data_IF_343225560154
#
_entry.id   IF_343225560154
#
_cell.length_a   1.000
_cell.length_b   1.000
_cell.length_c   1.000
_cell.angle_alpha   90.00
_cell.angle_beta   90.00
_cell.angle_gamma   90.00
#
_symmetry.space_group_name_H-M   'P 1'
#
loop_
_entity.id
_entity.type
_entity.pdbx_description
1 polymer ?
#
# COMPACT_ATOMS: atom_id res chain seq x y z
N UNK A 1 6.99 -37.30 17.97
CA UNK A 1 6.94 -36.49 18.96
C UNK A 1 7.01 -35.00 18.10
N UNK A 2 8.49 -34.96 17.46
CA UNK A 2 8.81 -33.68 16.82
C UNK A 2 8.14 -33.27 15.41
N UNK A 3 7.73 -34.50 14.85
CA UNK A 3 7.22 -34.34 13.39
C UNK A 3 5.58 -33.42 13.84
N UNK A 4 5.00 -33.98 15.37
CA UNK A 4 3.67 -33.67 15.61
C UNK A 4 3.78 -32.27 16.41
N UNK A 5 4.98 -31.73 16.86
CA UNK A 5 5.15 -30.59 17.05
C UNK A 5 5.18 -29.13 16.16
N UNK A 6 6.23 -30.15 14.90
CA UNK A 6 6.13 -29.34 13.46
C UNK A 6 4.82 -28.86 12.95
N UNK A 7 3.65 -29.93 13.27
CA UNK A 7 2.39 -29.71 12.11
C UNK A 7 1.42 -28.73 13.42
N UNK A 8 1.87 -28.67 14.62
CA UNK A 8 1.01 -28.20 15.36
C UNK A 8 1.55 -26.42 15.12
N UNK A 9 2.83 -26.24 15.28
CA UNK A 9 3.42 -24.77 14.93
C UNK A 9 3.21 -24.61 13.71
N UNK A 10 2.43 -25.14 12.35
CA UNK A 10 2.51 -24.85 11.23
C UNK A 10 1.14 -24.28 11.22
N UNK A 11 -0.24 -25.79 12.04
CA UNK A 11 -1.25 -25.08 12.08
C UNK A 11 -2.11 -23.71 12.72
N UNK A 12 -1.18 -23.40 14.02
CA UNK A 12 -1.24 -22.32 14.77
C UNK A 12 -1.11 -21.23 13.92
N UNK A 13 0.29 -20.89 12.75
CA UNK A 13 1.24 -20.05 11.94
C UNK A 13 0.01 -19.38 11.07
N UNK A 14 -0.86 -20.60 10.60
CA UNK A 14 -1.51 -20.75 9.57
C UNK A 14 -2.65 -19.62 10.23
N UNK A 15 -3.09 -20.40 11.23
CA UNK A 15 -4.71 -19.68 12.20
C UNK A 15 -3.90 -18.21 12.01
N UNK A 16 -2.97 -17.73 13.14
CA UNK A 16 -2.83 -16.20 12.80
C UNK A 16 -2.76 -15.68 11.66
N UNK A 17 -1.91 -16.03 10.42
CA UNK A 17 -2.25 -15.92 9.52
C UNK A 17 -3.75 -15.55 8.48
N UNK A 18 -4.51 -16.14 8.65
CA UNK A 18 -6.21 -16.25 8.62
C UNK A 18 -6.85 -14.99 9.47
N UNK A 19 -6.17 -14.86 11.07
CA UNK A 19 -6.53 -13.56 11.66
C UNK A 19 -6.37 -12.79 10.96
N UNK A 20 -4.97 -12.46 11.20
CA UNK A 20 -4.63 -11.41 10.27
C UNK A 20 -5.21 -10.78 9.17
N UNK A 21 -5.53 -11.61 8.24
CA UNK A 21 -6.30 -11.78 6.90
C UNK A 21 -7.84 -11.32 7.30
N UNK A 22 -8.29 -11.56 8.03
CA UNK A 22 -9.78 -11.22 8.55
C UNK A 22 -9.53 -9.79 8.98
N UNK A 23 -8.42 -9.51 9.86
CA UNK A 23 -8.37 -8.60 10.50
C UNK A 23 -8.49 -7.26 9.78
N UNK A 24 -7.85 -7.41 8.40
CA UNK A 24 -7.26 -6.55 7.70
C UNK A 24 -8.47 -6.66 6.42
N UNK A 25 -9.62 -7.81 6.42
CA UNK A 25 -10.56 -7.37 5.29
C UNK A 25 -11.30 -6.57 6.51
N UNK A 26 -12.26 -6.99 7.10
CA UNK A 26 -12.82 -6.87 8.16
C UNK A 26 -12.43 -6.35 9.14
N UNK A 27 -12.04 -5.21 9.44
CA UNK A 27 -11.14 -4.77 10.68
C UNK A 27 -12.61 -4.52 12.04
N UNK A 28 -13.92 -4.13 11.66
CA UNK A 28 -15.02 -3.72 12.59
C UNK A 28 -15.56 -5.32 12.83
N UNK A 29 -15.04 -6.07 12.25
CA UNK A 29 -15.49 -7.85 11.95
C UNK A 29 -17.06 -7.62 11.34
N UNK A 30 -17.85 -9.13 10.97
CA UNK A 30 -18.59 -9.15 10.35
C UNK A 30 -20.40 -9.45 10.91
N UNK A 31 -20.20 -8.65 12.22
CA UNK A 31 -21.27 -8.85 13.17
C UNK A 31 -22.57 -7.83 12.43
N UNK A 32 -23.42 -8.29 12.17
CA UNK A 32 -24.73 -7.75 11.17
C UNK A 32 -25.24 -6.27 11.72
N UNK A 33 -25.12 -5.77 13.70
CA UNK A 33 -25.19 -5.17 14.09
C UNK A 33 -24.02 -3.89 13.98
N UNK A 34 -22.87 -4.48 13.78
CA UNK A 34 -21.81 -3.37 12.98
C UNK A 34 -21.61 -3.14 12.29
N UNK A 35 -22.53 -3.87 10.84
CA UNK A 35 -22.89 -3.48 9.44
C UNK A 35 -24.06 -2.77 9.36
N UNK A 36 -24.53 -2.77 10.27
CA UNK A 36 -25.74 -1.73 10.09
C UNK A 36 -25.34 -0.09 10.23
N UNK A 37 -24.31 0.06 11.02
CA UNK A 37 -24.15 1.61 11.31
C UNK A 37 -23.14 1.89 9.76
N UNK A 38 -23.53 2.98 9.00
CA UNK A 38 -23.40 3.13 7.67
C UNK A 38 -21.71 4.03 7.89
N UNK A 39 -21.20 4.30 8.92
CA UNK A 39 -19.90 4.78 9.26
C UNK A 39 -18.82 3.53 9.45
N UNK A 40 -19.36 2.22 9.41
CA UNK A 40 -18.57 1.03 9.31
C UNK A 40 -18.58 0.26 8.75
N UNK A 41 -19.25 0.45 7.29
CA UNK A 41 -19.50 0.05 6.07
C UNK A 41 -18.05 0.67 5.42
N UNK A 42 -17.52 -0.48 4.76
CA UNK A 42 -16.29 -0.21 3.97
C UNK A 42 -16.37 0.12 3.10
N UNK A 43 -16.00 1.49 2.60
CA UNK A 43 -15.82 2.48 1.55
C UNK A 43 -15.23 1.66 0.15
N UNK A 44 -15.99 2.16 -1.25
CA UNK A 44 -15.38 1.70 -2.03
C UNK A 44 -14.42 3.16 -2.44
N UNK A 45 -13.98 2.77 -4.08
CA UNK A 45 -13.32 4.25 -4.26
C UNK A 45 -13.94 5.11 -4.56
N UNK A 46 -15.32 4.84 -5.14
CA UNK A 46 -16.48 6.08 -5.30
C UNK A 46 -16.38 7.05 -4.22
N UNK A 47 -16.55 6.62 -2.45
CA UNK A 47 -16.45 7.24 -1.92
C UNK A 47 -15.31 8.36 -1.18
N UNK A 48 -14.44 7.79 -1.57
CA UNK A 48 -12.97 8.21 -1.30
C UNK A 48 -12.76 9.88 -2.50
N UNK A 49 -13.07 9.40 -4.06
CA UNK A 49 -13.64 10.49 -5.19
C UNK A 49 -13.90 11.31 -4.37
N UNK A 50 -15.39 11.01 -4.49
CA UNK A 50 -16.60 11.57 -3.51
C UNK A 50 -16.11 12.58 -2.10
N UNK A 51 -15.02 12.10 -1.47
CA UNK A 51 -14.43 12.89 -0.13
C UNK A 51 -13.47 13.77 -0.19
N UNK A 52 -12.53 13.54 -1.23
CA UNK A 52 -11.77 14.07 -1.59
C UNK A 52 -11.50 14.87 -3.20
N UNK A 53 -12.58 14.75 -3.70
CA UNK A 53 -12.56 15.57 -5.32
C UNK A 53 -11.38 15.26 -5.90
N UNK A 54 -10.47 16.34 -6.28
CA UNK A 54 -9.82 16.51 -7.25
C UNK A 54 -8.01 16.18 -5.93
N UNK A 55 -8.14 16.48 -4.74
CA UNK A 55 -7.33 15.88 -4.36
C UNK A 55 -6.81 14.32 -3.50
N UNK A 56 -7.66 13.57 -4.43
CA UNK A 56 -7.64 12.47 -4.39
C UNK A 56 -6.62 11.87 -5.77
N UNK A 57 -6.99 12.58 -6.74
CA UNK A 57 -5.71 12.75 -7.68
C UNK A 57 -4.45 12.62 -7.77
N UNK A 58 -4.20 14.39 -6.86
CA UNK A 58 -3.09 14.99 -6.75
C UNK A 58 -2.41 14.11 -5.73
N UNK A 59 -2.99 13.01 -4.83
CA UNK A 59 -2.13 12.25 -3.95
C UNK A 59 -1.93 10.88 -4.52
N UNK A 60 -2.32 10.45 -5.49
CA UNK A 60 -2.07 9.32 -6.47
C UNK A 60 -0.58 10.00 -7.42
N UNK A 61 -0.95 10.99 -7.48
CA UNK A 61 0.20 11.67 -8.50
C UNK A 61 1.34 11.97 -7.47
N UNK A 62 1.26 12.15 -6.14
CA UNK A 62 1.84 12.58 -5.19
C UNK A 62 2.91 11.51 -4.80
N UNK A 63 2.16 9.88 -4.49
CA UNK A 63 2.42 8.81 -4.29
C UNK A 63 3.32 8.52 -5.09
N UNK A 64 3.07 8.17 -6.64
CA UNK A 64 4.25 8.07 -7.90
C UNK A 64 5.56 8.83 -7.62
N UNK A 65 5.09 10.37 -7.35
CA UNK A 65 6.71 10.94 -7.28
C UNK A 65 7.23 10.91 -5.79
N UNK A 66 6.45 10.76 -5.15
CA UNK A 66 7.29 10.04 -3.86
C UNK A 66 8.15 9.02 -3.88
N UNK A 67 7.42 7.64 -4.85
CA UNK A 67 8.04 6.47 -5.08
C UNK A 67 9.57 6.75 -6.43
N UNK A 68 8.98 7.80 -7.23
CA UNK A 68 10.46 8.04 -7.52
C UNK A 68 11.20 8.95 -6.51
N UNK A 69 11.39 9.65 -6.04
CA UNK A 69 12.26 10.56 -5.08
C UNK A 69 12.79 9.40 -4.24
N UNK A 70 12.10 8.16 -3.78
CA UNK A 70 12.59 7.40 -3.04
C UNK A 70 13.63 6.58 -3.80
N UNK A 71 13.38 6.06 -5.14
CA UNK A 71 14.49 5.03 -6.06
C UNK A 71 14.79 5.90 -7.10
N UNK A 72 15.19 7.43 -7.16
CA UNK A 72 15.87 7.99 -7.75
C UNK A 72 17.09 7.63 -7.85
N UNK A 73 18.19 7.35 -6.83
CA UNK A 73 19.55 6.99 -6.74
C UNK A 73 19.75 5.62 -7.07
N UNK A 74 19.22 5.03 -7.22
CA UNK A 74 19.43 3.28 -8.01
C UNK A 74 19.40 3.49 -9.39
N UNK A 75 19.98 2.57 -9.86
CA UNK A 75 20.49 2.57 -10.97
C UNK A 75 19.73 2.14 -11.86
N UNK A 76 19.53 2.68 -13.04
CA UNK A 76 18.36 3.12 -14.44
C UNK A 76 17.69 1.35 -14.25
N UNK A 77 18.15 0.25 -14.60
CA UNK A 77 17.42 -1.03 -14.43
C UNK A 77 16.54 -1.29 -13.12
N UNK A 78 17.03 -1.16 -11.88
CA UNK A 78 17.05 -1.15 -10.77
C UNK A 78 15.38 -0.44 -10.16
N UNK A 79 16.00 0.83 -10.57
CA UNK A 79 14.81 2.09 -10.52
C UNK A 79 13.71 1.45 -11.42
N UNK A 80 13.75 1.36 -12.51
CA UNK A 80 12.78 1.41 -13.09
C UNK A 80 11.79 -0.38 -12.82
N UNK A 81 12.80 -1.25 -12.38
CA UNK A 81 12.18 -2.07 -11.73
C UNK A 81 11.06 -1.82 -10.29
N UNK A 82 11.70 -1.06 -9.60
CA UNK A 82 10.77 -0.63 -8.22
C UNK A 82 9.87 0.59 -8.42
N UNK A 83 9.92 0.96 -9.02
CA UNK A 83 8.69 2.51 -10.10
C UNK A 83 7.60 1.76 -10.39
N UNK A 84 8.16 0.56 -11.28
CA UNK A 84 6.94 -0.32 -12.05
C UNK A 84 5.76 -1.05 -10.47
N UNK A 85 6.97 -1.75 -9.80
CA UNK A 85 6.35 -2.41 -8.60
C UNK A 85 5.36 -1.52 -7.40
N UNK A 86 6.47 -0.63 -7.67
CA UNK A 86 5.65 0.53 -6.82
C UNK A 86 4.16 0.85 -6.96
N UNK A 87 4.31 0.93 -8.03
CA UNK A 87 3.06 1.78 -9.19
C UNK A 87 1.78 1.09 -8.84
N UNK A 88 2.15 -0.35 -9.27
CA UNK A 88 1.43 -1.57 -9.04
C UNK A 88 0.25 -1.98 -7.38
N UNK A 89 1.85 -1.69 -6.76
CA UNK A 89 1.34 -1.40 -4.90
C UNK A 89 0.48 -0.29 -4.61
N UNK A 90 0.56 0.80 -5.20
CA UNK A 90 -0.44 1.84 -4.91
C UNK A 90 -1.48 1.88 -5.73
N UNK A 91 -1.69 1.15 -7.36
CA UNK A 91 -2.73 0.48 -7.64
C UNK A 91 -3.55 -0.04 -7.02
N UNK A 92 -2.89 -1.43 -6.52
CA UNK A 92 -3.31 -2.71 -5.27
C UNK A 92 -4.11 -1.95 -4.83
N UNK A 93 -3.21 -1.51 -3.50
CA UNK A 93 -3.82 -0.86 -2.76
C UNK A 93 -5.49 0.17 -3.02
N UNK A 94 -5.11 0.71 -3.71
CA UNK A 94 -6.20 1.76 -4.11
C UNK A 94 -7.50 1.29 -4.66
N UNK A 95 -7.28 0.32 -5.87
CA UNK A 95 -8.15 0.32 -6.74
C UNK A 95 -9.07 -1.12 -6.53
N UNK A 96 -8.62 -2.34 -5.81
CA UNK A 96 -9.04 -3.51 -5.70
C UNK A 96 -10.62 -3.38 -4.81
N UNK A 97 -10.82 -1.97 -4.41
CA UNK A 97 -12.41 -2.05 -4.02
C UNK A 97 -13.10 -1.17 -4.33
N UNK A 98 -12.78 -1.36 -5.95
CA UNK A 98 -13.71 -0.14 -7.09
C UNK A 98 -15.26 -0.04 -6.53
N UNK A 99 -16.27 -1.35 -7.14
CA UNK A 99 -17.91 -1.01 -7.09
C UNK A 99 -17.96 -2.45 -6.42
N UNK A 100 -19.67 -2.43 -5.94
CA UNK A 100 -19.81 -4.03 -5.53
C UNK A 100 -19.85 -4.74 -6.59
N UNK A 101 -20.40 -4.03 -7.70
CA UNK A 101 -20.71 -5.14 -9.39
C UNK A 101 -19.32 -5.81 -9.49
N UNK A 102 -18.33 -5.06 -9.37
CA UNK A 102 -16.93 -5.01 -10.10
C UNK A 102 -15.81 -6.17 -9.46
N UNK A 103 -14.89 -6.56 -10.72
CA UNK A 103 -14.15 -8.21 -10.21
C UNK A 103 -13.41 -7.25 -9.04
N UNK A 104 -13.53 -5.70 -9.22
CA UNK A 104 -12.55 -5.89 -8.01
C UNK A 104 -13.56 -4.88 -6.95
N UNK A 105 -14.66 -5.85 -6.35
CA UNK A 105 -15.34 -5.45 -5.25
C UNK A 105 -15.09 -5.32 -3.74
N UNK A 106 -13.74 -5.72 -3.79
CA UNK A 106 -13.05 -5.86 -2.02
C UNK A 106 -12.91 -7.11 -1.75
N UNK A 107 -14.28 -7.68 -1.77
CA UNK A 107 -14.03 -9.03 -1.22
C UNK A 107 -14.19 -10.47 -2.27
N UNK A 108 -14.05 -10.56 -3.46
CA UNK A 108 -14.18 -11.38 -3.91
C UNK A 108 -12.58 -11.96 -3.75
N UNK A 109 -12.17 -13.65 -4.27
CA UNK A 109 -10.92 -14.28 -4.53
C UNK A 109 -10.25 -13.05 -5.25
N UNK A 110 -10.63 -12.36 -6.22
CA UNK A 110 -9.54 -11.90 -7.64
C UNK A 110 -9.32 -10.44 -6.62
N UNK A 111 -10.04 -9.65 -6.02
CA UNK A 111 -9.59 -8.68 -5.54
C UNK A 111 -8.73 -8.37 -3.61
N UNK A 112 -8.64 -10.03 -3.46
CA UNK A 112 -7.86 -9.99 -2.83
C UNK A 112 -6.47 -10.40 -3.04
N UNK A 113 -6.39 -11.27 -3.97
CA UNK A 113 -5.18 -11.62 -4.74
C UNK A 113 -4.51 -10.55 -4.89
N UNK A 114 -5.16 -9.93 -5.49
CA UNK A 114 -4.62 -8.83 -6.06
C UNK A 114 -4.17 -7.38 -5.47
N UNK A 115 -4.92 -7.54 -4.03
CA UNK A 115 -4.38 -7.12 -2.70
C UNK A 115 -3.19 -7.28 -1.84
N UNK A 116 -3.33 -8.47 -1.44
CA UNK A 116 -2.64 -9.19 -0.75
C UNK A 116 -1.07 -9.14 -1.56
N UNK A 117 -1.28 -9.76 -2.47
CA UNK A 117 -0.51 -10.14 -3.98
C UNK A 117 0.49 -8.98 -4.05
N UNK A 118 -0.01 -7.48 -4.08
CA UNK A 118 0.36 -6.54 -4.25
C UNK A 118 1.70 -6.18 -3.30
N UNK A 119 1.33 -6.32 -2.22
CA UNK A 119 1.93 -6.32 -0.68
C UNK A 119 2.82 -7.07 -0.57
N UNK A 120 2.49 -7.88 -0.98
CA UNK A 120 4.10 -9.25 -1.34
C UNK A 120 4.68 -8.63 -1.88
N UNK A 121 4.15 -8.56 -3.40
CA UNK A 121 4.85 -8.41 -4.30
C UNK A 121 6.46 -7.48 -4.32
N UNK A 122 5.32 -6.11 -3.74
CA UNK A 122 6.31 -4.71 -2.97
C UNK A 122 7.41 -5.45 -2.05
N UNK A 123 6.97 -5.97 -1.19
CA UNK A 123 8.13 -6.16 0.42
C UNK A 123 9.05 -7.10 -0.57
N UNK A 124 8.38 -8.02 -0.62
CA UNK A 124 9.59 -9.14 -1.36
C UNK A 124 10.41 -8.63 -2.46
N UNK A 125 10.17 -7.82 -3.64
CA UNK A 125 11.28 -6.98 -3.98
C UNK A 125 12.06 -5.90 -3.74
N UNK A 126 11.40 -5.19 -2.63
CA UNK A 126 12.78 -4.75 -1.69
C UNK A 126 13.78 -5.88 -1.23
N UNK A 127 13.50 -6.71 -0.19
CA UNK A 127 14.03 -7.98 0.16
C UNK A 127 14.78 -8.74 -1.29
N UNK A 128 14.61 -8.99 -2.36
CA UNK A 128 15.03 -9.23 -2.78
C UNK A 128 16.39 -8.12 -3.91
N UNK A 129 16.26 -7.05 -3.59
CA UNK A 129 17.04 -6.09 -4.33
C UNK A 129 17.99 -5.77 -3.15
N UNK A 130 17.35 -5.98 -2.05
CA UNK A 130 18.54 -5.96 -0.23
C UNK A 130 19.33 -7.16 -1.03
N UNK A 131 19.13 -7.95 -0.96
CA UNK A 131 19.77 -9.64 -0.64
C UNK A 131 20.76 -9.44 -2.01
N UNK A 132 20.70 -8.96 -3.35
CA UNK A 132 21.14 -8.77 -3.93
C UNK A 132 22.21 -7.52 -4.52
N UNK A 133 22.17 -6.92 -3.37
CA UNK A 133 22.90 -5.44 -3.79
C UNK A 133 23.56 -6.34 -2.25
N UNK A 134 23.98 -6.90 -1.40
CA UNK A 134 24.50 -6.84 -0.34
C UNK A 134 25.79 -8.22 -1.01
N UNK A 135 25.31 -8.97 -2.44
CA UNK A 135 26.42 -10.14 -2.63
C UNK A 135 26.97 -9.43 -4.04
N UNK A 136 26.34 -9.45 -5.24
CA UNK A 136 26.69 -9.34 -6.61
C UNK A 136 26.70 -7.65 -6.98
N UNK A 137 26.16 -6.74 -6.97
CA UNK A 137 26.02 -5.55 -7.12
C UNK A 137 25.99 -4.22 -5.73
N UNK A 138 27.37 -4.80 -5.11
CA UNK A 138 27.35 -3.67 -3.91
C UNK A 138 27.35 -2.01 -4.35
N UNK A 139 27.49 -1.28 -6.01
CA UNK A 139 27.56 0.05 -5.85
C UNK A 139 25.55 0.18 -5.57
N UNK A 140 24.99 -1.20 -6.00
CA UNK A 140 23.02 -0.58 -5.77
C UNK A 140 23.02 -0.92 -3.96
N UNK A 141 23.96 -0.82 -3.05
CA UNK A 141 23.69 -0.69 -1.58
C UNK A 141 23.95 1.06 -1.40
N UNK A 142 24.62 1.58 -2.25
CA UNK A 142 24.67 2.92 -1.87
C UNK A 142 23.42 3.42 -2.86
N UNK A 143 22.68 3.10 -2.80
CA UNK A 143 21.21 3.38 -3.61
C UNK A 143 20.40 3.58 -2.19
N UNK A 144 20.59 2.80 -1.45
CA UNK A 144 19.87 2.65 0.08
C UNK A 144 20.49 3.65 0.78
N UNK A 145 21.41 3.55 0.75
CA UNK A 145 22.60 4.75 1.90
C UNK A 145 21.77 6.16 1.47
N UNK A 146 21.57 6.70 0.20
CA UNK A 146 20.58 7.50 -0.66
C UNK A 146 18.75 7.51 0.05
N UNK A 147 18.99 7.12 0.38
CA UNK A 147 17.32 6.85 0.70
C UNK A 147 17.01 7.75 1.68
N UNK A 148 16.46 8.55 1.45
CA UNK A 148 15.95 9.66 2.51
C UNK A 148 14.91 9.02 3.45
N UNK A 149 14.99 8.76 4.50
CA UNK A 149 14.32 8.54 5.88
C UNK A 149 13.10 9.13 5.81
N UNK A 150 12.81 10.11 5.58
CA UNK A 150 11.11 10.98 5.48
C UNK A 150 10.42 10.35 4.83
N UNK A 151 11.29 10.51 3.20
CA UNK A 151 10.21 10.04 2.13
C UNK A 151 10.24 8.23 2.41
N UNK A 152 10.57 7.32 2.71
CA UNK A 152 10.46 5.99 3.37
C UNK A 152 9.78 5.83 3.93
N UNK A 153 9.26 7.06 5.29
CA UNK A 153 8.40 6.65 6.43
C UNK A 153 6.90 7.40 5.69
N UNK A 154 7.44 8.32 4.58
CA UNK A 154 5.48 8.51 4.19
C UNK A 154 5.17 7.75 3.72
N UNK A 155 5.77 7.03 3.11
CA UNK A 155 5.44 6.21 2.37
C UNK A 155 5.02 4.84 2.84
N UNK A 156 5.51 4.27 3.78
CA UNK A 156 4.71 3.67 4.79
C UNK A 156 3.82 4.11 5.62
N UNK A 157 3.54 5.13 5.90
CA UNK A 157 2.08 6.31 6.51
C UNK A 157 1.18 5.82 5.33
N UNK A 158 1.83 6.37 4.05
CA UNK A 158 0.31 6.16 2.92
C UNK A 158 0.11 4.85 2.94
N UNK A 159 0.68 3.81 2.59
CA UNK A 159 0.45 2.34 2.81
C UNK A 159 -0.39 2.02 4.15
N UNK A 160 -0.30 2.52 5.28
CA UNK A 160 -0.84 2.06 6.69
C UNK A 160 -1.96 2.62 6.10
N UNK A 161 -2.35 3.96 6.36
CA UNK A 161 -3.43 4.78 6.22
C UNK A 161 -4.62 4.05 5.59
N UNK A 162 -3.96 3.99 3.97
CA UNK A 162 -4.58 3.50 2.71
C UNK A 162 -5.67 2.29 3.02
N UNK A 163 -4.51 1.58 3.85
CA UNK A 163 -5.10 0.28 4.37
C UNK A 163 -6.47 0.24 5.67
N UNK A 164 -5.99 1.21 6.40
CA UNK A 164 -6.61 1.45 7.41
C UNK A 164 -8.04 2.46 7.18
N UNK A 165 -8.06 3.33 5.90
CA UNK A 165 -9.26 3.99 5.43
C UNK A 165 -10.15 3.43 4.53
N UNK A 166 -9.87 1.92 4.23
CA UNK A 166 -10.25 0.82 3.30
C UNK A 166 -11.20 0.20 4.61
N UNK A 167 -10.64 -0.19 5.88
CA UNK A 167 -11.58 -0.59 6.61
C UNK A 167 -13.23 -0.02 6.87
N UNK A 168 -13.08 1.06 7.14
CA UNK A 168 -14.37 1.64 7.44
C UNK A 168 -14.34 3.30 6.48
N UNK A 169 -15.95 3.95 6.44
CA UNK A 169 -16.04 5.12 5.91
C UNK A 169 -15.71 6.52 6.82
N UNK A 170 -15.72 5.62 8.53
CA UNK A 170 -15.26 6.91 9.50
C UNK A 170 -13.48 7.02 9.31
N UNK A 171 -12.96 5.84 9.10
CA UNK A 171 -11.21 6.41 9.14
C UNK A 171 -10.45 6.74 7.73
N UNK A 172 -11.49 7.37 6.84
CA UNK A 172 -11.31 8.24 5.93
C UNK A 172 -10.99 9.13 6.42
N UNK A 173 -11.04 9.73 7.52
CA UNK A 173 -10.91 11.07 7.93
C UNK A 173 -9.02 10.73 8.40
N UNK A 174 -8.63 9.83 9.09
CA UNK A 174 -7.32 9.49 9.22
C UNK A 174 -6.57 9.55 8.22
N UNK A 175 -6.94 9.35 6.89
CA UNK A 175 -6.35 9.87 5.41
C UNK A 175 -6.34 11.03 5.34
N UNK A 176 -7.21 11.97 5.57
CA UNK A 176 -6.88 13.01 4.89
C UNK A 176 -5.78 13.86 5.10
N UNK A 177 -4.93 13.66 6.46
CA UNK A 177 -3.61 14.28 6.16
C UNK A 177 -2.36 13.78 5.58
N UNK A 178 -2.43 12.71 5.30
CA UNK A 178 -1.62 11.82 3.81
C UNK A 178 -2.13 12.37 2.45
N UNK A 179 -2.99 12.18 2.34
CA UNK A 179 -3.88 13.15 1.02
C UNK A 179 -3.30 14.51 0.71
N UNK A 180 -3.61 15.53 1.76
CA UNK A 180 -2.84 16.86 1.80
C UNK A 180 -1.38 16.50 1.49
N UNK A 181 -0.88 15.83 2.42
CA UNK A 181 1.11 15.77 1.89
C UNK A 181 1.73 15.39 0.89
N UNK A 182 1.02 14.47 0.41
CA UNK A 182 1.06 14.01 -0.96
C UNK A 182 0.63 14.58 -2.02
N UNK A 183 -0.69 15.41 -1.78
CA UNK A 183 -1.19 16.29 -3.27
C UNK A 183 0.18 17.60 -3.22
N UNK A 184 0.50 18.35 -1.72
CA UNK A 184 1.47 19.28 -1.92
C UNK A 184 2.80 18.67 -2.50
N UNK A 185 2.78 17.67 -1.81
CA UNK A 185 4.52 17.14 -2.68
C UNK A 185 4.53 17.27 -3.98
N UNK A 186 3.40 16.86 -4.60
CA UNK A 186 3.25 16.65 -6.21
C UNK A 186 3.42 17.75 -6.70
N UNK A 187 2.57 19.07 -6.04
CA UNK A 187 2.70 20.46 -6.69
C UNK A 187 3.54 21.18 -6.34
N UNK A 188 4.35 20.79 -5.09
CA UNK A 188 6.06 21.61 -4.92
C UNK A 188 7.25 20.92 -6.29
N UNK A 189 6.34 19.66 -6.62
CA UNK A 189 7.78 19.37 -7.25
C UNK A 189 7.75 19.38 -8.85
N UNK A 190 6.12 19.77 -8.94
CA UNK A 190 5.71 20.20 -10.55
C UNK A 190 6.63 21.38 -10.37
N UNK A 191 6.13 22.99 -9.56
CA UNK A 191 6.79 23.79 -9.37
C UNK A 191 7.85 23.93 -9.54
N UNK A 192 9.19 22.96 -8.84
CA UNK A 192 10.89 23.22 -8.65
C UNK A 192 10.67 23.03 -10.39
N UNK A 193 10.16 22.01 -10.97
CA UNK A 193 10.51 21.36 -12.56
C UNK A 193 10.07 22.63 -13.34
N UNK A 194 8.87 23.75 -13.20
CA UNK A 194 8.28 24.77 -14.21
C UNK A 194 9.62 25.57 -14.13
N UNK A 195 10.17 25.62 -13.31
CA UNK A 195 11.12 26.97 -12.90
C UNK A 195 12.44 26.87 -13.06
N UNK A 196 12.58 26.26 -13.73
CA UNK A 196 14.07 25.53 -13.97
C UNK A 196 13.80 25.62 -15.86
#
# INVERSE_FOLDING_TARGET
VIIFGAYRGFDQFLSILGGIKEQLLHPFGTLRLTLTVAENQQPFITTWIGSFGLFFWLMIAGAITLAFLIFSHFGKKYKAYLMTVSILFIFTIIFTRYKPESIFNGTNLTSQVFFFGGMILFALSLVYLYIRASGKDKEELKGFDGIDIVFFLTLIWFAWAAIGARGAVRLIFFFSPIVAVLGALFLVKIGEGAFK
#
